data_IF_314681568588
#
_entry.id   IF_314681568588
#
_cell.length_a   1.000
_cell.length_b   1.000
_cell.length_c   1.000
_cell.angle_alpha   90.00
_cell.angle_beta   90.00
_cell.angle_gamma   90.00
#
_symmetry.space_group_name_H-M   'P 1'
#
loop_
_entity.id
_entity.type
_entity.pdbx_description
1 polymer ?
#
# COMPACT_ATOMS: atom_id res chain seq x y z
N UNK A 1 -5.38 1.56 -15.13
CA UNK A 1 -4.16 1.53 -13.99
C UNK A 1 -3.43 0.81 -14.16
N UNK A 2 -1.83 1.18 -13.36
CA UNK A 2 -0.54 0.61 -13.24
C UNK A 2 -0.77 -0.79 -12.35
N UNK A 3 -0.17 -1.57 -12.88
CA UNK A 3 -0.19 -2.99 -12.09
C UNK A 3 0.92 -2.95 -11.06
N UNK A 4 0.39 -3.71 -9.90
CA UNK A 4 1.34 -3.73 -8.83
C UNK A 4 2.16 -4.85 -8.87
N UNK A 5 3.57 -4.44 -8.38
CA UNK A 5 4.64 -5.61 -8.32
C UNK A 5 3.88 -6.64 -6.92
N UNK A 6 4.87 -7.76 -6.95
CA UNK A 6 3.77 -8.62 -5.73
C UNK A 6 4.48 -7.78 -4.54
N UNK A 7 5.54 -7.31 -4.30
CA UNK A 7 5.63 -6.88 -2.89
C UNK A 7 5.08 -5.57 -2.79
N UNK A 8 3.99 -4.48 -3.82
CA UNK A 8 3.92 -3.51 -3.79
C UNK A 8 2.09 -4.35 -3.37
N UNK A 9 1.85 -5.27 -4.07
CA UNK A 9 0.26 -5.99 -3.63
C UNK A 9 0.48 -6.31 -2.31
N UNK A 10 1.22 -6.68 -1.50
CA UNK A 10 1.61 -6.98 -0.12
C UNK A 10 1.63 -6.38 1.03
N UNK A 11 1.68 -4.67 0.46
CA UNK A 11 1.92 -3.74 1.01
C UNK A 11 0.06 -3.41 1.36
N UNK A 12 -0.42 -3.41 -0.35
CA UNK A 12 -1.46 -2.63 -0.31
C UNK A 12 -2.77 -3.07 0.51
N UNK A 13 -2.77 -5.08 0.39
CA UNK A 13 -3.34 -5.71 1.46
C UNK A 13 -3.00 -5.59 2.65
N UNK A 14 -1.78 -5.23 3.14
CA UNK A 14 -2.18 -4.70 4.75
C UNK A 14 -3.18 -3.35 4.47
N UNK A 15 -2.64 -2.73 3.92
CA UNK A 15 -3.58 -0.67 4.07
C UNK A 15 -5.37 -1.19 3.98
N UNK A 16 -5.39 -2.19 2.84
CA UNK A 16 -6.41 -2.65 2.67
C UNK A 16 -7.59 -3.05 3.60
N UNK A 17 -6.41 -4.23 4.42
CA UNK A 17 -7.26 -4.85 5.80
C UNK A 17 -7.24 -4.06 6.49
N UNK A 18 -6.56 -2.83 7.20
CA UNK A 18 -6.87 -2.19 8.16
C UNK A 18 -7.78 -1.23 8.32
N UNK A 19 -8.20 -1.07 6.65
CA UNK A 19 -9.72 0.18 7.05
C UNK A 19 -9.51 1.50 7.57
N UNK A 20 -8.05 1.66 7.97
CA UNK A 20 -7.76 3.05 8.43
C UNK A 20 -6.54 3.52 8.30
N UNK A 21 -6.27 4.80 8.45
CA UNK A 21 -4.85 5.40 8.21
C UNK A 21 -3.91 4.40 8.97
N UNK A 22 -2.76 4.08 8.56
CA UNK A 22 -1.69 3.72 9.28
C UNK A 22 0.29 4.31 8.88
N UNK A 23 0.71 4.01 10.42
CA UNK A 23 1.82 4.21 10.08
C UNK A 23 2.94 3.23 9.56
N UNK A 24 4.06 4.28 9.02
CA UNK A 24 5.03 3.40 8.14
C UNK A 24 5.42 1.57 9.03
N UNK A 25 5.16 1.89 10.39
CA UNK A 25 5.83 1.02 11.90
C UNK A 25 4.91 0.19 11.60
N UNK A 26 3.61 0.23 11.72
CA UNK A 26 2.46 -0.60 11.61
C UNK A 26 2.35 -1.04 10.73
N UNK A 27 2.62 -0.85 9.49
CA UNK A 27 2.86 -1.51 7.98
C UNK A 27 4.04 -3.09 7.87
N UNK A 28 4.90 -2.27 8.60
CA UNK A 28 6.20 -3.21 8.75
C UNK A 28 6.03 -4.69 9.69
N UNK A 29 5.30 -4.07 10.74
CA UNK A 29 4.70 -5.12 12.03
C UNK A 29 3.84 -6.05 11.24
N UNK A 30 3.02 -6.24 10.18
CA UNK A 30 2.29 -6.64 9.49
C UNK A 30 2.93 -7.26 8.59
N UNK A 31 4.34 -6.59 7.88
CA UNK A 31 4.64 -7.30 6.62
C UNK A 31 5.69 -8.50 7.62
N UNK A 32 6.10 -8.28 8.57
CA UNK A 32 6.90 -9.47 8.89
C UNK A 32 6.49 -10.63 8.96
N UNK A 33 5.24 -10.84 8.85
CA UNK A 33 4.69 -12.09 8.93
C UNK A 33 4.94 -13.25 7.99
N UNK A 34 5.16 -12.31 6.90
CA UNK A 34 5.34 -12.71 5.36
C UNK A 34 6.74 -12.86 4.86
N UNK A 35 7.33 -12.13 5.69
CA UNK A 35 9.05 -11.68 4.82
C UNK A 35 9.55 -10.92 5.86
N UNK A 36 10.79 -10.88 5.35
CA UNK A 36 11.82 -9.43 6.18
C UNK A 36 11.72 -8.73 5.15
N UNK A 37 11.07 -6.98 5.67
CA UNK A 37 11.37 -6.01 5.68
C UNK A 37 11.89 -5.37 5.72
N UNK A 38 13.19 -4.57 5.40
CA UNK A 38 14.18 -3.55 5.71
C UNK A 38 12.67 -2.06 5.60
N UNK A 39 12.68 -1.20 6.38
CA UNK A 39 12.02 -0.07 6.92
C UNK A 39 12.47 1.09 5.33
N UNK A 40 13.96 0.51 5.03
CA UNK A 40 14.17 1.78 3.88
C UNK A 40 13.39 1.12 2.92
N UNK A 41 13.53 -0.34 2.03
CA UNK A 41 12.72 -0.68 1.56
C UNK A 41 11.24 -0.38 1.18
N UNK A 42 10.77 -0.51 2.55
CA UNK A 42 9.56 -0.07 2.56
C UNK A 42 9.02 1.19 2.21
N UNK A 43 9.68 1.98 2.75
CA UNK A 43 9.77 3.70 2.65
C UNK A 43 9.70 3.62 1.31
N UNK A 44 10.79 3.42 0.08
CA UNK A 44 10.97 3.39 -1.31
C UNK A 44 9.54 2.56 -1.76
N UNK A 45 8.96 2.23 -1.18
CA UNK A 45 7.69 1.30 -1.75
C UNK A 45 6.75 1.97 -1.92
N UNK A 46 6.73 2.91 -0.79
CA UNK A 46 5.32 3.79 -0.22
C UNK A 46 5.48 4.58 -0.89
N UNK A 47 6.50 5.19 -1.02
CA UNK A 47 7.30 6.16 -2.45
C UNK A 47 6.36 6.43 -3.39
N UNK A 48 6.50 4.80 -4.30
CA UNK A 48 5.99 4.63 -5.71
C UNK A 48 5.07 4.42 -5.53
N UNK A 49 4.11 4.22 -4.60
CA UNK A 49 2.84 3.43 -4.52
C UNK A 49 1.96 5.23 -4.81
N UNK A 50 2.53 6.00 -3.55
CA UNK A 50 2.23 7.42 -3.94
C UNK A 50 1.91 7.76 -5.27
N UNK A 51 2.73 7.66 -5.66
CA UNK A 51 3.54 8.59 -7.16
C UNK A 51 2.29 7.38 -8.71
N UNK A 52 2.27 6.30 -8.11
CA UNK A 52 1.48 5.65 -8.88
C UNK A 52 0.09 6.14 -8.76
N UNK A 53 -0.42 6.69 -7.57
CA UNK A 53 -2.24 7.34 -7.57
C UNK A 53 -2.36 5.88 -6.20
N UNK A 54 -1.91 5.37 -5.94
CA UNK A 54 -2.52 4.29 -5.21
C UNK A 54 -2.78 4.76 -3.63
N UNK A 55 -1.61 5.38 -3.10
CA UNK A 55 -2.55 5.99 -1.71
C UNK A 55 -2.01 7.28 -1.35
N UNK A 56 -2.84 7.87 -0.29
CA UNK A 56 -2.51 9.27 0.23
C UNK A 56 -1.46 8.79 1.36
N UNK A 57 -0.66 10.13 1.48
CA UNK A 57 0.21 10.12 2.86
C UNK A 57 -0.14 11.38 3.39
N UNK A 58 -0.64 11.06 4.66
CA UNK A 58 -0.91 12.68 5.28
C UNK A 58 0.51 13.05 6.18
N UNK A 59 1.20 14.15 5.80
CA UNK A 59 2.54 14.19 6.30
C UNK A 59 1.58 15.45 7.35
N UNK A 60 0.85 16.36 7.49
CA UNK A 60 0.58 17.45 7.98
C UNK A 60 0.56 16.73 9.96
N UNK A 61 0.58 15.34 10.51
CA UNK A 61 0.93 15.26 11.56
C UNK A 61 2.01 14.85 11.93
N UNK A 62 2.09 14.58 13.32
CA UNK A 62 3.70 14.41 13.81
C UNK A 62 4.29 13.09 13.28
N UNK A 63 3.68 11.84 12.47
CA UNK A 63 4.12 10.90 11.99
C UNK A 63 3.17 10.72 10.62
N UNK A 64 3.57 10.20 9.35
CA UNK A 64 3.14 10.43 8.16
C UNK A 64 2.14 8.83 8.54
N UNK A 65 1.26 9.57 8.00
CA UNK A 65 -0.33 8.35 7.87
C UNK A 65 -0.62 7.91 6.68
N UNK A 66 -0.61 6.53 6.37
CA UNK A 66 -1.04 5.76 4.72
C UNK A 66 -2.27 5.64 4.62
N UNK A 67 -3.12 5.68 3.40
CA UNK A 67 -4.25 5.60 3.23
C UNK A 67 -4.58 5.33 1.80
N UNK A 68 -5.21 3.57 1.14
CA UNK A 68 -5.74 3.51 0.50
C UNK A 68 -6.63 4.40 -0.28
N UNK A 69 -5.95 5.46 -1.71
CA UNK A 69 -6.94 6.12 -3.02
C UNK A 69 -7.82 4.86 -3.01
N UNK A 70 -7.33 4.43 -3.94
CA UNK A 70 -7.60 2.91 -4.75
C UNK A 70 -8.22 1.76 -3.62
N UNK A 71 -9.30 1.66 -4.01
CA UNK A 71 -9.83 -0.06 -2.98
C UNK A 71 -9.43 -0.66 -3.89
N UNK A 72 -9.53 -2.08 -2.57
CA UNK A 72 -9.02 -3.24 -3.53
C UNK A 72 -10.07 -3.74 -4.58
N UNK A 73 -11.37 -3.75 -3.86
CA UNK A 73 -12.68 -3.95 -4.77
C UNK A 73 -12.30 -3.17 -6.43
N UNK A 74 -11.69 -2.19 -6.58
CA UNK A 74 -11.72 -0.72 -7.76
C UNK A 74 -10.23 -1.71 -8.20
N UNK A 75 -9.53 -2.09 -7.85
CA UNK A 75 -8.11 -2.79 -8.27
C UNK A 75 -8.26 -3.91 -9.13
N UNK A 76 -9.31 -4.73 -7.89
CA UNK A 76 -9.13 -6.24 -8.72
C UNK A 76 -10.32 -6.17 -10.13
N UNK A 77 -11.15 -5.35 -9.73
CA UNK A 77 -12.47 -5.41 -10.96
C UNK A 77 -11.53 -4.80 -11.89
N UNK A 78 -10.38 -3.87 -12.13
CA UNK A 78 -10.28 -3.54 -13.12
C UNK A 78 -9.62 -4.31 -13.84
N UNK A 79 -8.63 -4.98 -12.97
CA UNK A 79 -7.63 -6.24 -13.57
C UNK A 79 -8.77 -7.10 -14.40
N UNK A 80 -10.00 -7.72 -13.47
CA UNK A 80 -10.85 -8.43 -14.38
C UNK A 80 -11.02 -7.85 -15.64
N UNK A 81 -11.33 -6.73 -15.67
CA UNK A 81 -11.80 -6.30 -17.20
C UNK A 81 -10.56 -6.85 -18.21
N UNK A 82 -8.84 -6.44 -18.11
CA UNK A 82 -8.30 -6.92 -19.07
C UNK A 82 -8.72 -7.92 -19.50
N UNK A 83 -9.51 -9.08 -19.24
CA UNK A 83 -9.57 -10.88 -19.91
C UNK A 83 -10.73 -10.47 -20.71
N UNK A 84 -11.22 -9.33 -20.46
CA UNK A 84 -12.73 -9.62 -21.43
C UNK A 84 -12.07 -8.64 -23.02
#
# INVERSE_FOLDING_TARGET
MKKLGEAEFEIMQVIWSANRPLKANSILEELKEKRKWALSTLMSSLSRLEKKGFINIDRTKRYNFYTAVVSEEDYKSKESRTFL
#
